data_IF_928809824980
#
_entry.id   IF_928809824980
#
_cell.length_a   1.000
_cell.length_b   1.000
_cell.length_c   1.000
_cell.angle_alpha   90.00
_cell.angle_beta   90.00
_cell.angle_gamma   90.00
#
_symmetry.space_group_name_H-M   'P 1'
#
loop_
_entity.id
_entity.type
_entity.pdbx_description
1 polymer ?
#
# COMPACT_ATOMS: atom_id res chain seq x y z
N UNK A 1 -15.35 -1.63 6.74
CA UNK A 1 -14.95 -3.14 7.65
C UNK A 1 -13.78 -2.78 7.53
N UNK A 2 -12.99 -2.94 8.47
CA UNK A 2 -11.72 -3.03 9.10
C UNK A 2 -10.68 -4.70 8.58
N UNK A 3 -9.77 -4.41 8.00
CA UNK A 3 -8.90 -6.07 8.19
C UNK A 3 -7.24 -5.94 8.67
N UNK A 4 -6.94 -6.40 9.23
CA UNK A 4 -5.78 -6.57 10.03
C UNK A 4 -5.05 -8.33 9.68
N UNK A 5 -4.30 -7.85 8.79
CA UNK A 5 -3.40 -8.90 8.37
C UNK A 5 -1.62 -9.17 8.98
N UNK A 6 -1.07 -10.24 9.63
CA UNK A 6 0.13 -10.00 10.01
C UNK A 6 0.45 -11.09 8.84
N UNK A 7 1.84 -10.72 8.31
CA UNK A 7 2.36 -11.41 7.42
C UNK A 7 4.07 -11.80 8.32
N UNK A 8 3.74 -12.93 8.41
CA UNK A 8 5.42 -13.53 9.42
C UNK A 8 6.47 -13.83 8.75
N UNK A 9 7.73 -12.68 9.27
CA UNK A 9 8.40 -13.00 8.75
C UNK A 9 9.85 -14.34 9.80
N UNK A 10 10.61 -14.52 9.17
CA UNK A 10 11.90 -15.49 9.83
C UNK A 10 12.06 -15.08 10.87
N UNK A 11 12.38 -13.89 11.51
CA UNK A 11 12.30 -13.09 12.54
C UNK A 11 11.58 -12.21 13.23
N UNK A 12 10.61 -13.17 14.01
CA UNK A 12 9.25 -12.34 14.61
C UNK A 12 8.99 -11.22 14.98
N UNK A 13 10.46 -10.45 15.67
CA UNK A 13 10.62 -9.11 15.42
C UNK A 13 9.93 -8.42 14.82
N UNK A 14 10.24 -9.05 13.77
CA UNK A 14 9.95 -8.06 12.26
C UNK A 14 8.89 -8.20 11.57
N UNK A 15 7.59 -8.71 11.77
CA UNK A 15 6.65 -9.27 11.27
C UNK A 15 5.97 -7.96 10.89
N UNK A 16 5.53 -8.19 9.56
CA UNK A 16 4.63 -7.28 8.46
C UNK A 16 3.19 -7.42 9.42
N UNK A 17 3.01 -6.05 9.71
CA UNK A 17 1.28 -6.34 9.78
C UNK A 17 0.57 -4.76 8.67
N UNK A 18 -0.49 -5.31 7.79
CA UNK A 18 -0.81 -4.40 6.88
C UNK A 18 -2.76 -4.22 7.59
N UNK A 19 -3.24 -2.86 7.71
CA UNK A 19 -4.28 -2.50 8.37
C UNK A 19 -4.99 -1.84 6.60
N UNK A 20 -6.00 -2.70 6.69
CA UNK A 20 -6.91 -1.78 5.50
C UNK A 20 -8.30 -1.55 6.06
N UNK A 21 -8.41 -0.16 5.64
CA UNK A 21 -10.09 0.07 5.86
C UNK A 21 -11.01 0.92 4.91
N UNK A 22 -11.89 0.32 4.75
CA UNK A 22 -13.28 0.03 3.95
C UNK A 22 -14.24 1.00 4.75
N UNK A 23 -14.50 1.75 3.60
CA UNK A 23 -15.64 2.67 3.98
C UNK A 23 -16.88 3.13 3.15
N UNK A 24 -18.01 2.82 2.91
CA UNK A 24 -18.90 2.81 1.89
C UNK A 24 -19.98 3.39 2.48
N UNK A 25 -20.84 4.24 1.24
CA UNK A 25 -21.98 4.88 1.76
C UNK A 25 -23.09 4.85 0.82
N UNK A 26 -23.99 4.95 0.25
CA UNK A 26 -24.49 4.63 -1.07
C UNK A 26 -25.91 5.09 -0.22
N UNK A 27 -26.79 5.86 -1.22
CA UNK A 27 -27.88 6.42 -1.01
C UNK A 27 -28.85 6.50 -2.48
N UNK A 28 -29.74 5.85 -2.60
CA UNK A 28 -30.83 5.90 -3.55
C UNK A 28 -32.49 6.18 -3.33
N UNK A 29 -32.02 7.21 -4.43
CA UNK A 29 -34.08 7.79 -4.66
C UNK A 29 -34.84 7.70 -5.32
N UNK A 30 -35.98 7.00 -5.69
CA UNK A 30 -36.88 7.02 -6.49
C UNK A 30 -37.88 7.54 -6.42
N UNK A 31 -38.65 8.30 -7.57
CA UNK A 31 -39.31 9.12 -7.59
C UNK A 31 -39.98 9.32 -8.85
N UNK A 32 -41.27 9.20 -8.54
CA UNK A 32 -42.53 9.22 -9.52
C UNK A 32 -42.87 10.20 -10.61
N UNK A 33 -42.41 11.21 -11.37
CA UNK A 33 -42.49 12.55 -11.95
C UNK A 33 -44.21 12.28 -12.13
N UNK A 34 -44.31 11.20 -13.03
CA UNK A 34 -45.76 11.00 -13.87
C UNK A 34 -46.04 9.73 -13.78
N UNK A 35 -47.02 9.28 -13.83
CA UNK A 35 -47.23 8.15 -14.43
C UNK A 35 -46.69 7.36 -15.50
N UNK A 36 -46.10 8.03 -15.96
CA UNK A 36 -45.10 7.62 -17.78
C UNK A 36 -43.47 8.19 -17.24
N UNK A 37 -43.56 8.95 -16.14
CA UNK A 37 -42.03 9.35 -15.99
C UNK A 37 -41.79 9.05 -14.85
N UNK A 38 -40.32 8.24 -14.73
CA UNK A 38 -39.86 8.02 -13.42
C UNK A 38 -38.44 8.25 -13.44
N UNK A 39 -37.73 9.20 -12.36
CA UNK A 39 -36.05 9.11 -12.00
C UNK A 39 -35.83 8.46 -10.90
N UNK A 40 -34.73 8.10 -11.04
CA UNK A 40 -33.86 7.13 -9.88
C UNK A 40 -32.50 8.25 -9.80
N UNK A 41 -31.95 8.12 -8.35
CA UNK A 41 -30.82 9.54 -7.79
C UNK A 41 -30.33 8.97 -7.30
N UNK A 42 -28.87 8.19 -7.61
CA UNK A 42 -28.08 7.64 -6.49
C UNK A 42 -27.24 8.21 -6.16
N UNK A 43 -26.47 8.46 -4.93
CA UNK A 43 -25.10 9.01 -4.49
C UNK A 43 -24.32 8.08 -3.92
N UNK A 44 -23.23 8.10 -3.87
CA UNK A 44 -22.68 7.17 -3.40
C UNK A 44 -20.93 7.95 -2.74
N UNK A 45 -20.17 7.47 -1.59
CA UNK A 45 -19.07 7.38 -0.97
C UNK A 45 -18.54 6.31 -0.86
N UNK A 46 -17.02 6.18 -1.69
CA UNK A 46 -16.31 4.81 -1.09
C UNK A 46 -14.77 5.48 -0.53
N UNK A 47 -14.11 5.14 0.63
CA UNK A 47 -13.12 5.26 1.19
C UNK A 47 -12.28 4.07 1.51
N UNK A 48 -11.12 3.78 0.69
CA UNK A 48 -10.22 2.53 1.29
C UNK A 48 -8.64 3.20 1.53
N UNK A 49 -8.41 3.05 3.03
CA UNK A 49 -7.29 3.56 3.30
C UNK A 49 -5.93 2.20 3.63
N UNK A 50 -5.73 2.30 3.24
CA UNK A 50 -4.67 0.46 3.06
C UNK A 50 -3.18 1.27 3.47
N UNK A 51 -2.78 1.07 4.78
CA UNK A 51 -1.21 0.83 5.01
C UNK A 51 -0.60 -0.84 5.21
N UNK A 52 0.00 -0.98 4.38
CA UNK A 52 0.45 -2.02 3.64
C UNK A 52 1.47 -2.86 4.73
N UNK A 53 2.28 -1.71 5.64
CA UNK A 53 3.24 -2.77 5.78
C UNK A 53 3.96 -1.11 7.17
N UNK A 54 4.03 -1.88 8.17
CA UNK A 54 4.70 -1.07 9.65
C UNK A 54 6.32 -1.72 9.41
N UNK A 55 6.68 -0.89 9.86
CA UNK A 55 8.36 -1.52 10.38
C UNK A 55 8.70 -1.77 11.78
N UNK A 56 9.65 -2.83 12.20
CA UNK A 56 9.97 -3.51 13.24
C UNK A 56 9.94 -2.34 14.60
N UNK A 57 10.25 -0.79 14.43
CA UNK A 57 10.75 0.05 15.63
C UNK A 57 11.71 -0.09 15.66
N UNK A 58 12.84 -1.48 15.68
CA UNK A 58 13.96 -1.79 15.99
C UNK A 58 15.24 -0.88 15.97
N UNK A 59 15.76 -0.51 16.42
CA UNK A 59 17.36 0.14 16.72
C UNK A 59 18.22 -0.37 15.79
N UNK A 60 18.51 -0.46 14.56
CA UNK A 60 20.01 -1.07 13.63
C UNK A 60 21.58 -1.32 15.15
N UNK A 61 21.63 0.03 15.65
CA UNK A 61 22.54 0.09 16.60
C UNK A 61 22.51 -0.70 17.56
N UNK A 62 21.29 -1.17 18.17
CA UNK A 62 21.13 -1.98 19.19
C UNK A 62 21.95 -3.73 18.97
N UNK A 63 21.99 -3.76 17.70
CA UNK A 63 22.31 -5.01 16.83
C UNK A 63 23.82 -4.83 15.85
N UNK A 64 24.23 -4.11 16.21
CA UNK A 64 25.98 -3.62 15.96
C UNK A 64 26.04 -3.24 14.46
N UNK A 65 24.94 -2.62 13.98
CA UNK A 65 24.57 -2.42 12.70
C UNK A 65 24.70 -0.57 12.56
N UNK A 66 25.65 -0.14 12.45
CA UNK A 66 26.27 1.32 12.16
C UNK A 66 25.69 1.84 10.92
N UNK A 67 24.27 2.06 11.22
CA UNK A 67 23.22 2.70 10.03
C UNK A 67 22.83 3.60 10.77
N UNK A 68 22.78 5.20 10.08
CA UNK A 68 22.18 6.06 10.41
C UNK A 68 20.85 6.19 9.82
N UNK A 69 19.44 5.95 10.03
CA UNK A 69 18.44 6.29 9.49
C UNK A 69 17.85 7.48 9.89
N UNK A 70 18.05 8.46 9.02
CA UNK A 70 17.57 9.97 9.11
C UNK A 70 16.01 10.17 9.33
N UNK A 71 15.25 9.30 8.97
CA UNK A 71 13.89 9.41 8.74
C UNK A 71 13.15 8.61 10.03
N UNK A 72 12.34 9.33 10.78
CA UNK A 72 11.72 9.16 11.89
C UNK A 72 10.71 8.59 11.51
N UNK A 73 9.68 8.16 10.44
CA UNK A 73 8.77 7.31 9.81
C UNK A 73 9.05 6.42 9.43
N UNK A 74 10.74 6.04 9.39
CA UNK A 74 11.03 4.60 8.99
C UNK A 74 12.08 4.10 9.77
N UNK A 75 12.00 4.40 10.81
CA UNK A 75 12.60 3.57 12.15
C UNK A 75 12.20 1.88 12.21
N UNK A 76 13.69 1.39 11.86
CA UNK A 76 13.84 -0.31 11.73
C UNK A 76 14.69 -0.65 11.06
N UNK A 77 14.97 -2.22 11.11
CA UNK A 77 16.30 -2.53 10.39
C UNK A 77 16.68 -2.46 9.03
N UNK A 78 17.62 -2.29 8.51
CA UNK A 78 17.58 -2.31 7.30
C UNK A 78 17.16 -4.02 6.57
N UNK A 79 16.80 -3.94 5.29
CA UNK A 79 16.50 -5.00 4.51
C UNK A 79 17.58 -6.01 4.13
N UNK A 80 17.84 -7.13 5.53
CA UNK A 80 19.07 -8.34 4.34
C UNK A 80 18.82 -9.13 3.45
N UNK A 81 19.28 -9.19 2.53
CA UNK A 81 19.81 -10.52 1.73
C UNK A 81 20.69 -11.31 1.63
N UNK A 82 20.67 -12.37 1.74
CA UNK A 82 21.57 -13.63 1.37
C UNK A 82 21.18 -14.05 0.62
N UNK A 83 21.87 -14.33 -0.38
CA UNK A 83 21.64 -14.85 -1.70
C UNK A 83 21.84 -16.32 -1.77
N UNK A 84 20.74 -17.16 -1.81
CA UNK A 84 20.46 -18.33 -1.84
C UNK A 84 20.10 -18.89 -0.93
N UNK A 85 19.90 -18.24 0.32
CA UNK A 85 19.46 -18.39 1.90
C UNK A 85 18.05 -17.35 2.14
N UNK A 86 18.55 -16.21 2.16
CA UNK A 86 17.50 -15.22 2.45
C UNK A 86 16.92 -14.07 1.18
N UNK A 87 15.69 -14.76 0.90
CA UNK A 87 15.61 -13.73 -0.07
C UNK A 87 15.01 -12.59 0.04
N UNK A 88 14.45 -11.79 -1.15
CA UNK A 88 13.52 -10.39 -0.63
C UNK A 88 12.40 -10.75 0.14
N UNK A 89 11.27 -9.80 0.07
CA UNK A 89 9.94 -9.61 0.38
C UNK A 89 9.87 -10.85 1.85
N UNK A 90 9.05 -11.44 2.17
CA UNK A 90 8.68 -12.67 3.21
C UNK A 90 9.84 -12.64 3.89
N UNK A 91 10.60 -13.66 3.38
CA UNK A 91 11.89 -14.41 3.29
C UNK A 91 13.37 -13.53 3.79
N UNK A 92 13.20 -12.09 3.52
CA UNK A 92 14.08 -11.50 4.07
C UNK A 92 14.56 -11.58 5.61
N UNK A 93 15.40 -11.08 5.82
CA UNK A 93 16.26 -10.59 7.32
C UNK A 93 15.98 -9.24 7.47
N UNK A 94 15.68 -8.95 8.66
CA UNK A 94 15.31 -7.54 9.08
C UNK A 94 14.44 -6.68 8.34
N UNK A 95 14.14 -5.64 8.11
CA UNK A 95 12.53 -4.47 7.56
C UNK A 95 12.57 -4.90 5.88
N UNK A 96 10.86 -4.87 5.58
CA UNK A 96 10.86 -4.69 4.27
C UNK A 96 11.63 -3.46 3.55
N UNK A 97 11.96 -4.08 2.05
CA UNK A 97 12.32 -2.63 1.54
C UNK A 97 11.18 -1.69 1.09
N UNK A 98 10.30 -1.54 1.14
CA UNK A 98 9.05 -0.76 1.23
C UNK A 98 7.88 -0.99 2.52
N UNK A 99 8.52 -0.29 3.40
CA UNK A 99 7.87 -0.33 4.72
C UNK A 99 6.33 0.36 5.00
N UNK A 100 6.71 1.85 3.98
CA UNK A 100 5.84 2.23 3.79
C UNK A 100 4.96 2.41 2.15
N UNK A 101 3.83 2.30 2.48
CA UNK A 101 2.90 2.59 1.01
C UNK A 101 1.17 2.84 1.87
N UNK A 102 1.35 4.19 2.03
CA UNK A 102 0.19 4.89 2.40
C UNK A 102 -0.80 5.08 1.45
N UNK A 103 -1.51 4.39 0.89
CA UNK A 103 -2.67 4.48 -0.07
C UNK A 103 -3.85 4.93 0.69
N UNK A 104 -4.33 6.18 0.37
CA UNK A 104 -5.87 6.67 0.78
C UNK A 104 -6.61 6.84 -0.99
N UNK A 105 -7.75 6.28 -0.82
CA UNK A 105 -8.50 6.46 -2.27
C UNK A 105 -9.65 6.86 -1.71
N UNK A 106 -10.59 7.84 -2.31
CA UNK A 106 -11.85 8.66 -2.31
C UNK A 106 -12.12 8.32 -3.60
N UNK A 107 -13.54 7.57 -4.11
CA UNK A 107 -14.65 7.81 -5.18
C UNK A 107 -16.06 8.46 -4.40
N UNK A 108 -16.15 9.58 -5.29
CA UNK A 108 -17.20 10.17 -4.63
C UNK A 108 -18.64 9.47 -6.18
N UNK A 109 -19.78 9.67 -6.62
CA UNK A 109 -20.55 9.30 -7.70
C UNK A 109 -21.88 9.91 -7.13
N UNK A 110 -22.24 10.64 -8.44
CA UNK A 110 -24.20 10.64 -8.20
C UNK A 110 -24.15 10.27 -9.83
N UNK A 111 -25.07 9.74 -9.93
CA UNK A 111 -25.71 9.30 -11.09
C UNK A 111 -27.14 9.44 -10.80
N UNK A 112 -28.12 9.89 -12.41
CA UNK A 112 -29.25 9.90 -12.52
C UNK A 112 -29.89 9.27 -13.45
N UNK A 113 -30.76 8.78 -13.31
CA UNK A 113 -31.55 7.97 -14.57
C UNK A 113 -32.64 8.30 -14.46
N UNK A 114 -33.16 8.61 -15.78
CA UNK A 114 -34.51 9.18 -15.93
C UNK A 114 -35.22 7.87 -17.04
N UNK A 115 -36.21 7.08 -16.52
CA UNK A 115 -36.77 6.58 -17.50
C UNK A 115 -38.33 6.85 -17.84
N UNK A 116 -38.81 6.81 -19.75
CA UNK A 116 -39.80 7.83 -19.68
C UNK A 116 -40.56 6.99 -20.79
N UNK A 117 -41.70 6.75 -20.78
CA UNK A 117 -42.88 6.12 -21.18
C UNK A 117 -43.42 6.69 -22.16
N UNK A 118 -43.27 6.73 -23.45
CA UNK A 118 -43.71 7.39 -24.89
C UNK A 118 -44.73 6.25 -25.69
N UNK A 119 -45.45 6.10 -25.19
CA UNK A 119 -46.69 5.14 -25.75
C UNK A 119 -46.15 3.29 -26.04
N UNK A 120 -45.50 3.05 -26.88
CA UNK A 120 -44.88 1.88 -27.11
C UNK A 120 -43.82 1.93 -26.69
N UNK A 121 -42.87 3.10 -26.94
CA UNK A 121 -41.35 3.33 -26.82
C UNK A 121 -41.09 3.80 -25.26
N UNK A 122 -39.84 2.92 -24.62
CA UNK A 122 -39.82 3.20 -23.33
C UNK A 122 -37.94 3.60 -23.73
N UNK A 123 -37.90 5.08 -22.99
CA UNK A 123 -36.64 5.98 -23.59
C UNK A 123 -35.99 6.19 -21.46
N UNK A 124 -34.90 5.63 -21.99
CA UNK A 124 -33.88 5.70 -20.70
C UNK A 124 -32.66 7.13 -20.52
N UNK A 125 -32.76 7.80 -19.99
CA UNK A 125 -31.42 8.68 -20.13
C UNK A 125 -30.76 8.89 -18.67
N UNK A 126 -29.63 9.07 -18.96
CA UNK A 126 -28.88 9.18 -17.71
C UNK A 126 -27.41 9.73 -17.46
N UNK A 127 -27.11 10.52 -16.28
CA UNK A 127 -25.89 10.98 -16.39
C UNK A 127 -25.16 10.43 -15.25
N UNK A 128 -24.23 10.46 -15.43
CA UNK A 128 -23.02 9.50 -13.94
C UNK A 128 -21.50 10.81 -14.01
N UNK A 129 -21.50 11.36 -12.69
CA UNK A 129 -20.55 11.89 -12.73
C UNK A 129 -20.00 11.26 -11.54
N UNK A 130 -18.28 10.75 -11.62
CA UNK A 130 -17.55 10.30 -10.55
C UNK A 130 -16.40 11.03 -11.01
N UNK A 131 -16.09 11.57 -9.39
CA UNK A 131 -14.53 11.98 -8.87
C UNK A 131 -13.64 10.96 -8.46
N UNK A 132 -12.18 10.53 -8.59
CA UNK A 132 -11.38 9.70 -7.78
C UNK A 132 -10.59 10.76 -7.37
N UNK A 133 -9.86 10.64 -6.05
CA UNK A 133 -8.92 11.24 -5.25
C UNK A 133 -8.12 10.31 -4.84
N UNK A 134 -6.99 9.88 -5.22
CA UNK A 134 -5.58 9.00 -4.61
C UNK A 134 -4.55 9.61 -4.37
N UNK A 135 -4.41 9.43 -2.72
CA UNK A 135 -2.82 10.05 -2.52
C UNK A 135 -2.62 8.74 -1.89
N UNK A 136 -0.59 8.46 -2.54
CA UNK A 136 -0.54 7.59 -2.40
C UNK A 136 1.11 8.57 -1.42
N UNK A 137 1.70 8.11 -0.45
CA UNK A 137 2.83 7.86 -0.10
C UNK A 137 3.68 6.81 0.19
N UNK A 138 5.19 6.70 -0.39
CA UNK A 138 5.66 5.86 -0.75
C UNK A 138 6.98 5.86 -0.48
N UNK A 139 7.91 4.92 0.28
CA UNK A 139 8.93 5.15 0.94
C UNK A 139 9.62 4.11 0.24
N UNK A 140 10.82 4.03 -0.70
CA UNK A 140 11.18 2.71 -1.18
C UNK A 140 12.79 2.43 -0.12
N UNK A 141 13.37 1.08 0.75
CA UNK A 141 14.63 1.41 1.15
C UNK A 141 14.83 2.20 2.25
N UNK A 142 14.23 3.20 3.04
CA UNK A 142 14.47 3.81 4.06
C UNK A 142 15.75 3.56 4.85
N UNK A 143 15.51 2.32 5.16
CA UNK A 143 16.45 1.89 6.18
C UNK A 143 18.16 1.07 5.53
N UNK A 144 18.05 1.07 4.27
CA UNK A 144 18.82 0.51 3.05
C UNK A 144 18.57 -0.68 2.80
N UNK A 145 19.53 -1.67 2.02
CA UNK A 145 19.64 -2.58 1.94
C UNK A 145 21.03 -3.38 1.92
N UNK A 146 20.88 -4.26 2.26
CA UNK A 146 22.43 -4.95 2.86
C UNK A 146 22.26 -6.45 1.99
N UNK A 147 22.95 -6.72 0.72
CA UNK A 147 23.00 -7.82 -0.20
C UNK A 147 24.19 -8.66 0.48
N UNK A 148 24.20 -9.69 0.28
CA UNK A 148 25.64 -10.92 0.42
C UNK A 148 25.38 -11.82 -0.79
N UNK A 149 26.35 -11.77 -2.03
CA UNK A 149 25.86 -12.11 -3.04
C UNK A 149 26.75 -13.23 -3.08
N UNK A 150 28.05 -13.13 -2.55
CA UNK A 150 29.03 -13.93 -2.70
C UNK A 150 30.42 -13.16 -3.90
N UNK A 151 30.43 -12.24 -3.63
CA UNK A 151 31.24 -11.39 -4.49
C UNK A 151 32.27 -11.19 -3.88
N UNK A 152 32.68 -11.37 -2.56
CA UNK A 152 33.88 -10.79 -1.70
C UNK A 152 34.89 -12.48 -1.32
N UNK A 153 33.91 -13.58 -0.95
CA UNK A 153 34.37 -14.61 -0.57
C UNK A 153 34.15 -16.03 -1.51
N UNK A 154 33.30 -15.38 -2.77
CA UNK A 154 32.69 -16.63 -3.22
C UNK A 154 31.39 -17.40 -2.78
N UNK A 155 31.15 -16.67 -1.41
CA UNK A 155 29.80 -17.38 -0.77
C UNK A 155 29.08 -16.64 -0.25
N UNK A 156 27.98 -16.31 -0.52
CA UNK A 156 26.52 -15.29 -0.36
C UNK A 156 26.95 -15.76 1.78
N UNK A 157 26.95 -17.06 2.30
CA UNK A 157 27.22 -17.13 3.38
C UNK A 157 27.94 -16.75 3.83
N UNK A 158 29.45 -16.90 3.07
CA UNK A 158 30.25 -16.48 4.13
C UNK A 158 30.51 -15.13 4.32
N UNK A 159 30.13 -14.44 2.85
CA UNK A 159 30.19 -12.62 3.19
C UNK A 159 29.33 -12.30 3.88
N UNK A 160 27.93 -12.98 4.34
CA UNK A 160 26.89 -12.50 5.25
C UNK A 160 27.11 -12.65 6.81
N UNK A 161 28.17 -13.65 7.28
CA UNK A 161 28.89 -14.07 8.50
C UNK A 161 30.25 -13.15 8.68
N UNK A 162 31.05 -12.85 7.63
CA UNK A 162 32.26 -12.02 7.55
C UNK A 162 31.53 -9.88 8.05
N UNK A 163 30.55 -10.00 7.72
CA UNK A 163 29.68 -8.76 7.38
C UNK A 163 30.05 -7.81 6.30
N UNK A 164 30.47 -8.82 5.24
CA UNK A 164 30.84 -8.14 3.74
C UNK A 164 29.68 -8.09 2.90
N UNK A 165 29.14 -6.71 2.97
CA UNK A 165 27.75 -6.88 2.02
C UNK A 165 28.50 -6.14 0.58
N UNK A 166 27.81 -6.52 -0.39
CA UNK A 166 27.88 -6.01 -1.66
C UNK A 166 28.09 -4.78 -1.88
N UNK A 167 28.86 -4.12 -2.66
CA UNK A 167 28.67 -2.80 -2.60
C UNK A 167 27.29 -1.71 -3.11
N UNK A 168 27.05 -0.98 -1.65
CA UNK A 168 25.18 -0.26 -1.83
C UNK A 168 24.94 -0.52 -2.59
N UNK A 169 23.56 -0.93 -3.05
CA UNK A 169 22.53 0.31 -4.24
C UNK A 169 21.65 1.00 -3.35
N UNK A 170 22.18 1.94 -2.38
CA UNK A 170 21.65 2.66 -1.44
C UNK A 170 21.22 3.84 -1.88
N UNK A 171 19.77 3.73 -2.86
CA UNK A 171 19.17 5.20 -3.12
C UNK A 171 18.00 4.71 -2.47
N UNK A 172 17.68 5.79 -1.56
CA UNK A 172 16.75 5.87 -0.71
C UNK A 172 15.73 6.68 -1.90
N UNK A 173 14.69 6.37 -2.48
CA UNK A 173 13.59 6.80 -2.88
C UNK A 173 12.57 7.54 -2.52
N UNK A 174 11.82 8.40 -1.74
CA UNK A 174 10.80 8.82 -1.62
C UNK A 174 9.91 9.37 -2.72
N UNK A 175 8.48 8.69 -2.72
CA UNK A 175 7.97 9.23 -4.18
C UNK A 175 6.56 9.57 -3.33
N UNK A 176 5.95 10.77 -3.40
CA UNK A 176 4.50 11.49 -3.09
C UNK A 176 4.09 11.54 -4.18
N UNK A 177 3.11 10.56 -4.67
CA UNK A 177 2.38 11.51 -5.62
C UNK A 177 0.68 11.49 -5.26
N UNK A 178 0.13 12.79 -5.53
CA UNK A 178 -1.43 13.43 -5.04
C UNK A 178 -1.84 13.09 -6.59
N UNK A 179 -2.96 12.56 -6.89
CA UNK A 179 -3.81 12.32 -7.98
C UNK A 179 -5.66 12.79 -7.96
N UNK A 180 -5.33 13.68 -8.89
CA UNK A 180 -7.43 14.18 -8.85
C UNK A 180 -8.21 13.58 -9.60
#
# INVERSE_FOLDING_TARGET
SETDRTTPKVIAAVNQKALATLQDGLVSHNYVLRSNLITQTRASINRISANPAVTSGLNPRDYGINFANTNPLAAGLPSIVVQGFFGNGVNALGDPQQPFVTRVNHVWQVANDVTWIAGRHSLKFGVDVRREAMNIAFINRPNGDLLFNGGLCGNAAADFLLGLPAPARATTQQVTQDGY
#
